data_IF_106047447049
#
_entry.id   IF_106047447049
#
_cell.length_a   1.000
_cell.length_b   1.000
_cell.length_c   1.000
_cell.angle_alpha   90.00
_cell.angle_beta   90.00
_cell.angle_gamma   90.00
#
_symmetry.space_group_name_H-M   'P 1'
#
loop_
_entity.id
_entity.type
_entity.pdbx_description
1 polymer ?
#
# COMPACT_ATOMS: atom_id res chain seq x y z
N UNK A 1 -9.25 2.77 -7.67
CA UNK A 1 -8.63 2.71 -6.55
C UNK A 1 -8.51 4.26 -6.21
N UNK A 2 -8.77 5.04 -5.40
CA UNK A 2 -8.40 6.60 -5.04
C UNK A 2 -7.33 6.45 -3.93
N UNK A 3 -7.11 7.51 -4.07
CA UNK A 3 -5.75 7.76 -3.19
C UNK A 3 -5.53 9.31 -2.87
N UNK A 4 -5.20 9.36 -1.36
CA UNK A 4 -5.35 10.07 -0.70
C UNK A 4 -3.74 10.68 0.01
N UNK A 5 -3.19 12.05 -0.21
CA UNK A 5 -2.00 12.07 0.32
C UNK A 5 -2.15 12.56 1.51
N UNK A 6 -1.36 12.45 1.97
CA UNK A 6 -1.42 12.77 4.03
C UNK A 6 0.13 13.19 4.36
N UNK A 7 0.82 13.63 3.55
CA UNK A 7 2.03 14.44 3.99
C UNK A 7 1.91 15.52 3.24
N UNK A 8 1.78 16.65 3.65
CA UNK A 8 1.57 18.09 2.72
C UNK A 8 3.51 18.53 2.31
N UNK A 9 3.09 18.48 1.03
CA UNK A 9 4.03 18.65 -0.06
C UNK A 9 4.81 19.26 0.33
N UNK A 10 6.12 18.55 -0.23
CA UNK A 10 7.33 19.04 -0.12
C UNK A 10 8.04 19.14 0.92
N UNK A 11 7.17 18.51 2.64
CA UNK A 11 7.42 18.18 4.29
C UNK A 11 8.28 17.40 4.12
N UNK A 12 8.32 16.13 3.28
CA UNK A 12 9.12 15.12 3.43
C UNK A 12 9.77 14.41 2.57
N UNK A 13 10.99 14.92 2.00
CA UNK A 13 11.20 14.60 0.48
C UNK A 13 11.62 12.75 0.70
N UNK A 14 11.81 12.22 1.59
CA UNK A 14 12.21 10.93 1.48
C UNK A 14 10.73 9.80 2.07
N UNK A 15 9.99 10.26 2.32
CA UNK A 15 9.01 9.55 2.91
C UNK A 15 7.94 10.33 2.31
N UNK A 16 6.71 9.30 1.92
CA UNK A 16 5.26 10.25 1.32
C UNK A 16 4.13 9.02 2.33
N UNK A 17 3.30 9.49 2.05
CA UNK A 17 2.28 8.46 3.27
C UNK A 17 0.31 9.05 2.39
N UNK A 18 -0.23 7.80 2.01
CA UNK A 18 -1.49 7.95 1.44
C UNK A 18 -2.38 7.66 2.13
N UNK A 19 -3.85 7.54 2.22
CA UNK A 19 -4.72 6.64 2.16
C UNK A 19 -4.78 5.95 1.31
N UNK A 20 -5.24 5.02 0.95
CA UNK A 20 -5.67 3.94 -0.37
C UNK A 20 -7.21 3.78 0.06
N UNK A 21 -8.27 3.84 -0.75
CA UNK A 21 -9.14 3.22 -0.72
C UNK A 21 -9.83 2.24 -1.72
N UNK A 22 -10.12 1.38 -1.81
CA UNK A 22 -10.24 0.22 -2.96
C UNK A 22 -11.94 -0.40 -2.42
N UNK A 23 -12.21 -0.25 -3.71
CA UNK A 23 -13.79 -0.45 -3.23
C UNK A 23 -14.28 -2.24 -3.30
N UNK A 24 -15.18 -2.45 -3.42
CA UNK A 24 -15.27 -4.15 -3.08
C UNK A 24 -14.85 -5.01 -4.48
N UNK A 25 -14.25 -6.32 -4.07
CA UNK A 25 -13.00 -6.55 -5.35
C UNK A 25 -12.49 -6.10 -6.39
N UNK A 26 -11.96 -4.79 -6.05
CA UNK A 26 -11.34 -4.34 -6.39
C UNK A 26 -9.47 -4.19 -6.05
N UNK A 27 -8.89 -4.17 -7.45
CA UNK A 27 -7.24 -4.67 -7.32
C UNK A 27 -6.69 -3.35 -7.74
N UNK A 28 -5.47 -3.21 -7.26
CA UNK A 28 -4.63 -2.08 -8.11
C UNK A 28 -2.82 -2.60 -8.30
N UNK A 29 -2.50 -2.22 -9.28
CA UNK A 29 -0.91 -2.96 -9.32
C UNK A 29 -0.18 -1.67 -9.35
N UNK A 30 0.79 -1.80 -8.85
CA UNK A 30 2.06 -0.83 -8.79
C UNK A 30 2.91 -1.17 -9.57
N UNK A 31 3.62 -0.15 -10.51
CA UNK A 31 4.81 -0.42 -11.25
C UNK A 31 6.07 -0.13 -9.62
N UNK A 32 7.28 -1.14 -9.86
CA UNK A 32 8.10 -1.37 -9.23
C UNK A 32 8.84 0.23 -9.20
N UNK A 33 8.90 0.31 -7.74
CA UNK A 33 9.71 2.07 -7.52
C UNK A 33 11.34 1.74 -7.67
N UNK A 34 12.02 3.06 -7.15
CA UNK A 34 13.57 2.85 -7.51
C UNK A 34 14.09 2.22 -6.53
N UNK A 35 15.12 1.21 -6.70
CA UNK A 35 15.84 0.68 -6.12
C UNK A 35 16.15 0.89 -4.65
N UNK A 36 15.76 -0.03 -3.91
CA UNK A 36 15.73 0.18 -2.41
C UNK A 36 14.95 0.92 -1.55
N UNK A 37 13.85 1.06 -2.40
CA UNK A 37 12.51 1.65 -2.22
C UNK A 37 11.81 1.01 -1.04
N UNK A 38 11.57 1.47 -0.30
CA UNK A 38 10.58 0.38 0.93
C UNK A 38 9.02 1.25 0.86
N UNK A 39 7.81 -0.25 1.38
CA UNK A 39 6.50 0.10 1.95
C UNK A 39 6.09 -0.33 2.98
N UNK A 40 5.49 0.71 3.49
CA UNK A 40 4.75 -0.01 5.03
C UNK A 40 3.78 0.19 4.88
N UNK A 41 2.44 -0.75 4.76
CA UNK A 41 1.34 -0.66 4.47
C UNK A 41 0.18 -0.63 6.04
N UNK A 42 -0.87 -0.25 5.84
CA UNK A 42 -1.60 -0.55 7.85
C UNK A 42 -3.00 -0.75 6.76
N UNK A 43 -3.32 -2.10 7.10
CA UNK A 43 -4.76 -2.17 6.93
C UNK A 43 -5.82 -1.33 7.86
N UNK A 44 -6.45 -0.59 7.60
CA UNK A 44 -7.49 0.20 8.58
C UNK A 44 -8.92 -0.66 8.80
N UNK A 45 -9.71 -1.39 7.78
CA UNK A 45 -10.45 -1.80 7.66
C UNK A 45 -10.95 -3.01 7.31
N UNK A 46 -11.64 -3.73 7.28
CA UNK A 46 -11.93 -5.18 6.20
C UNK A 46 -10.41 -5.93 6.31
N UNK A 47 -10.52 -6.61 5.19
CA UNK A 47 -9.07 -7.31 4.84
C UNK A 47 -8.59 -6.83 3.60
N UNK A 48 -7.60 -6.81 3.48
CA UNK A 48 -6.42 -6.34 2.61
C UNK A 48 -5.66 -7.21 2.60
N UNK A 49 -5.67 -7.77 0.88
CA UNK A 49 -4.32 -8.68 -0.01
C UNK A 49 -3.42 -7.98 -0.70
N UNK A 50 -2.17 -8.59 0.04
CA UNK A 50 -0.88 -7.74 -1.07
C UNK A 50 -0.09 -8.51 -1.57
N UNK A 51 0.13 -8.48 -2.75
CA UNK A 51 0.82 -9.71 -3.86
C UNK A 51 2.25 -8.55 -3.76
N UNK A 52 3.67 -9.37 -3.21
CA UNK A 52 4.65 -9.10 -3.70
C UNK A 52 5.31 -10.16 -4.50
N UNK A 53 5.97 -9.79 -5.63
CA UNK A 53 6.52 -10.40 -6.12
C UNK A 53 5.76 -11.59 -6.62
N UNK A 54 6.32 -13.05 -5.98
CA UNK A 54 5.50 -14.14 -5.77
C UNK A 54 4.71 -14.23 -4.79
N UNK A 55 4.83 -13.53 -4.02
CA UNK A 55 4.38 -14.05 -2.29
C UNK A 55 3.28 -12.75 -1.82
N UNK A 56 1.79 -13.66 -1.42
CA UNK A 56 0.51 -13.15 -1.06
C UNK A 56 0.78 -13.01 0.50
N UNK A 57 -0.08 -12.10 0.90
CA UNK A 57 0.03 -11.61 2.63
C UNK A 57 -1.79 -10.83 2.45
N UNK A 58 -2.29 -12.06 3.64
CA UNK A 58 -3.26 -10.91 3.81
C UNK A 58 -3.51 -10.56 5.02
N UNK A 59 -3.75 -9.18 5.12
CA UNK A 59 -3.90 -8.49 6.69
C UNK A 59 -5.63 -7.81 6.68
N UNK A 60 -5.42 -8.84 8.17
CA UNK A 60 -6.89 -7.51 8.73
C UNK A 60 -6.48 -6.88 9.53
N UNK A 61 -7.70 -6.25 9.30
CA UNK A 61 -7.70 -4.55 10.23
C UNK A 61 -7.21 -4.35 11.43
N UNK A 62 -5.46 -3.67 11.33
CA UNK A 62 -4.53 -3.39 12.31
C UNK A 62 -3.07 -3.89 12.13
N UNK A 63 -3.42 -5.05 10.90
CA UNK A 63 -2.18 -5.44 10.76
C UNK A 63 -1.32 -4.41 9.63
N UNK A 64 0.23 -4.73 9.40
CA UNK A 64 0.84 -3.72 8.74
C UNK A 64 1.97 -5.26 8.28
N UNK A 65 2.19 -4.66 7.51
CA UNK A 65 3.72 -5.34 6.58
C UNK A 65 4.24 -4.21 5.96
N UNK A 66 5.89 -4.88 6.08
CA UNK A 66 6.88 -3.82 5.04
C UNK A 66 7.74 -4.62 4.35
N UNK A 67 7.79 -4.37 3.17
CA UNK A 67 8.45 -4.95 2.02
C UNK A 67 9.26 -4.18 1.26
N UNK A 68 10.56 -4.81 0.24
CA UNK A 68 10.96 -3.23 -0.79
C UNK A 68 10.34 -3.62 -1.95
N UNK A 69 9.80 -2.35 -2.48
CA UNK A 69 8.89 -1.95 -3.50
C UNK A 69 9.60 -1.89 -4.81
N UNK A 70 10.79 -2.16 -4.68
CA UNK A 70 11.63 -2.43 -6.38
C UNK A 70 11.33 -3.61 -7.05
N UNK A 71 9.96 -3.95 -6.80
CA UNK A 71 9.57 -5.38 -7.43
C UNK A 71 8.06 -5.20 -7.55
N UNK A 72 7.02 -5.63 -8.98
CA UNK A 72 6.09 -5.60 -9.12
C UNK A 72 5.40 -5.85 -7.77
N UNK A 73 3.85 -4.91 -7.18
CA UNK A 73 3.53 -5.29 -6.04
C UNK A 73 1.79 -4.94 -6.39
N UNK A 74 1.13 -5.13 -5.55
CA UNK A 74 -0.65 -5.12 -5.86
C UNK A 74 -1.36 -4.85 -4.69
N UNK A 75 -2.22 -4.35 -4.46
CA UNK A 75 -3.56 -4.82 -3.63
C UNK A 75 -4.36 -4.93 -4.27
N UNK A 76 -5.11 -5.89 -3.31
CA UNK A 76 -6.58 -6.54 -3.28
C UNK A 76 -7.37 -6.14 -2.50
N UNK A 77 -8.93 -5.63 -2.80
CA UNK A 77 -10.00 -5.75 -1.41
C UNK A 77 -10.63 -6.97 -1.82
N UNK A 78 -10.49 -8.56 -1.10
CA UNK A 78 -11.21 -9.26 -1.64
C UNK A 78 -12.79 -9.32 -1.55
N UNK A 79 -12.91 -8.98 -0.43
CA UNK A 79 -14.48 -8.74 0.44
C UNK A 79 -15.52 -7.34 -0.42
N UNK A 80 -16.67 -7.50 -0.18
CA UNK A 80 -17.50 -6.94 -0.33
C UNK A 80 -17.85 -5.94 0.25
N UNK A 81 -16.98 -5.26 0.36
CA UNK A 81 -16.91 -3.39 1.03
C UNK A 81 -15.94 -3.05 0.95
N UNK A 82 -16.07 -1.74 0.37
CA UNK A 82 -15.12 -0.84 0.50
C UNK A 82 -14.09 -0.89 1.96
N UNK A 83 -12.44 -0.88 1.43
CA UNK A 83 -11.69 -0.91 2.55
C UNK A 83 -10.58 0.31 2.38
N UNK A 84 -10.14 0.00 3.61
CA UNK A 84 -9.05 1.56 3.32
C UNK A 84 -8.02 1.40 4.10
N UNK A 85 -6.57 1.63 3.53
CA UNK A 85 -5.50 1.35 4.43
C UNK A 85 -4.62 2.50 4.31
N UNK A 86 -3.32 2.89 5.10
CA UNK A 86 -1.92 3.48 4.77
C UNK A 86 -1.03 3.02 4.14
N UNK A 87 -0.62 3.79 3.15
CA UNK A 87 0.59 3.23 2.44
C UNK A 87 1.59 4.46 2.65
N UNK A 88 2.60 3.95 3.41
CA UNK A 88 4.20 4.74 3.34
C UNK A 88 4.89 4.44 2.83
N UNK A 89 5.18 5.19 1.49
CA UNK A 89 6.63 4.89 0.67
C UNK A 89 7.59 5.59 1.46
N UNK A 90 9.21 5.03 1.59
CA UNK A 90 10.08 5.17 2.14
C UNK A 90 11.23 5.26 0.78
N UNK A 91 11.90 6.32 0.69
CA UNK A 91 12.54 6.07 -0.81
C UNK A 91 13.96 6.49 -0.32
N UNK A 92 14.65 5.57 -0.83
CA UNK A 92 15.78 5.35 -1.08
C UNK A 92 16.90 6.86 -0.98
N UNK A 93 18.09 7.06 0.12
CA UNK A 93 19.07 7.95 -0.21
C UNK A 93 19.77 8.26 -1.12
#
# INVERSE_FOLDING_TARGET
MESRPLTPAGSCPWVEAYELRLAARASHSSDPHAAGTREVVIALNGQLRVHVGGAVHDLAAGDSISFVADQPHSYENPGSSEIRCHDIIIYSR
#
